data_IF_479027578712
#
_entry.id   IF_479027578712
#
_cell.length_a   1.000
_cell.length_b   1.000
_cell.length_c   1.000
_cell.angle_alpha   90.00
_cell.angle_beta   90.00
_cell.angle_gamma   90.00
#
_symmetry.space_group_name_H-M   'P 1'
#
loop_
_entity.id
_entity.type
_entity.pdbx_description
1 polymer ?
#
# COMPACT_ATOMS: atom_id res chain seq x y z
N UNK A 1 -10.75 2.35 -18.06
CA UNK A 1 -11.00 3.87 -17.68
C UNK A 1 -12.61 3.67 -17.56
N UNK A 2 -13.68 3.83 -16.97
CA UNK A 2 -14.92 3.83 -17.00
C UNK A 2 -15.42 5.03 -18.32
N UNK A 3 -16.23 3.94 -19.62
CA UNK A 3 -16.79 4.82 -20.58
C UNK A 3 -17.08 6.01 -20.32
N UNK A 4 -17.74 6.45 -19.14
CA UNK A 4 -18.14 7.74 -18.94
C UNK A 4 -17.25 8.88 -18.73
N UNK A 5 -16.11 8.42 -18.06
CA UNK A 5 -14.93 9.88 -18.50
C UNK A 5 -15.13 10.29 -19.90
N UNK A 6 -15.46 9.50 -20.99
CA UNK A 6 -15.45 10.03 -22.22
C UNK A 6 -16.42 10.82 -22.64
N UNK A 7 -17.71 10.41 -22.17
CA UNK A 7 -19.16 10.86 -22.46
C UNK A 7 -19.63 11.86 -22.00
N UNK A 8 -19.25 12.42 -20.95
CA UNK A 8 -19.82 13.57 -19.75
C UNK A 8 -18.80 15.06 -19.97
N UNK A 9 -18.87 15.79 -20.00
CA UNK A 9 -18.37 16.98 -19.80
C UNK A 9 -18.06 17.44 -18.35
N UNK A 10 -18.38 17.16 -17.67
CA UNK A 10 -18.79 17.30 -16.08
C UNK A 10 -18.20 15.38 -15.35
N UNK A 11 -17.26 14.98 -16.20
CA UNK A 11 -16.69 13.67 -15.92
C UNK A 11 -17.18 12.52 -15.09
N UNK A 12 -17.01 11.68 -13.92
CA UNK A 12 -17.69 10.70 -13.17
C UNK A 12 -17.93 11.07 -11.83
N UNK A 13 -19.07 10.93 -11.53
CA UNK A 13 -20.04 11.43 -10.33
C UNK A 13 -19.84 10.48 -9.34
N UNK A 14 -18.91 9.01 -9.62
CA UNK A 14 -19.29 7.99 -8.49
C UNK A 14 -17.70 7.69 -8.27
N UNK A 15 -17.17 7.83 -6.78
CA UNK A 15 -15.51 7.06 -6.61
C UNK A 15 -15.63 5.69 -6.96
N UNK A 16 -14.41 4.97 -6.88
CA UNK A 16 -14.14 3.73 -6.47
C UNK A 16 -14.32 3.54 -4.92
N UNK A 17 -15.29 2.65 -4.33
CA UNK A 17 -14.94 1.95 -3.36
C UNK A 17 -13.80 1.94 -2.86
N UNK A 18 -12.99 2.32 -1.72
CA UNK A 18 -11.48 2.12 -1.29
C UNK A 18 -12.05 0.71 -0.57
N UNK A 19 -11.25 -0.06 -0.91
CA UNK A 19 -11.17 -1.64 -0.15
C UNK A 19 -10.01 -1.35 1.27
N UNK A 20 -11.13 -1.59 2.32
CA UNK A 20 -10.15 -1.82 3.45
C UNK A 20 -9.34 -2.66 3.77
N UNK A 21 -8.41 -2.90 4.15
CA UNK A 21 -7.32 -4.12 4.35
C UNK A 21 -7.68 -4.75 5.74
N UNK A 22 -7.34 -5.95 5.38
CA UNK A 22 -7.25 -6.57 6.99
C UNK A 22 -5.99 -5.77 7.64
N UNK A 23 -5.76 -5.29 8.64
CA UNK A 23 -5.16 -4.94 9.57
C UNK A 23 -4.14 -5.95 10.38
N UNK A 24 -4.83 -7.21 10.49
CA UNK A 24 -3.90 -8.03 10.55
C UNK A 24 -2.71 -8.97 10.24
N UNK A 25 -1.67 -8.84 10.65
CA UNK A 25 -0.99 -9.49 9.81
C UNK A 25 -1.31 -11.13 10.23
N UNK A 26 -1.97 -12.22 9.42
CA UNK A 26 -1.82 -13.37 10.10
C UNK A 26 -0.94 -13.90 10.54
N UNK A 27 -0.21 -14.05 12.15
CA UNK A 27 1.00 -14.91 12.56
C UNK A 27 1.21 -16.03 12.35
N UNK A 28 -0.01 -16.78 11.87
CA UNK A 28 0.51 -18.15 10.72
C UNK A 28 1.24 -18.13 9.92
N UNK A 29 1.20 -16.76 8.76
CA UNK A 29 1.19 -16.34 7.46
C UNK A 29 2.74 -16.51 7.81
N UNK A 30 3.72 -15.56 8.82
CA UNK A 30 4.59 -15.51 9.19
C UNK A 30 5.82 -16.58 10.04
N UNK A 31 4.82 -17.04 10.79
CA UNK A 31 5.72 -18.14 12.02
C UNK A 31 5.53 -19.52 11.32
N UNK A 32 5.29 -19.93 10.35
CA UNK A 32 4.89 -21.22 9.88
C UNK A 32 5.43 -20.85 7.89
N UNK A 33 5.59 -19.72 7.43
CA UNK A 33 6.49 -20.12 6.10
C UNK A 33 7.33 -20.53 5.90
N UNK A 34 7.44 -21.60 5.08
CA UNK A 34 8.56 -22.30 4.93
C UNK A 34 9.64 -21.47 4.19
N UNK A 35 11.23 -21.54 4.22
CA UNK A 35 12.17 -20.82 3.74
C UNK A 35 12.14 -21.50 2.41
N UNK A 36 11.86 -19.55 1.56
CA UNK A 36 11.55 -19.81 0.20
C UNK A 36 13.16 -20.42 -0.77
N UNK A 37 12.38 -21.50 -1.00
CA UNK A 37 12.86 -22.48 -2.33
C UNK A 37 14.19 -22.21 -3.05
N UNK A 38 15.41 -21.95 -3.19
CA UNK A 38 16.58 -21.89 -4.55
C UNK A 38 15.77 -21.89 -5.96
N UNK A 39 15.96 -20.90 -6.58
CA UNK A 39 14.93 -21.15 -7.86
C UNK A 39 16.31 -20.76 -8.92
N UNK A 40 16.28 -21.73 -9.56
CA UNK A 40 17.29 -21.41 -10.80
C UNK A 40 17.18 -20.74 -12.48
N UNK A 41 16.91 -19.17 -12.61
CA UNK A 41 16.33 -18.75 -13.75
C UNK A 41 16.47 -19.47 -14.96
N UNK A 42 15.09 -19.58 -15.35
CA UNK A 42 14.72 -20.78 -16.63
C UNK A 42 15.69 -19.85 -17.73
N UNK A 43 15.95 -19.89 -18.58
CA UNK A 43 16.58 -19.62 -19.99
C UNK A 43 15.76 -19.55 -21.58
N UNK A 44 14.81 -20.53 -21.46
CA UNK A 44 13.66 -21.25 -22.18
C UNK A 44 12.04 -21.11 -21.62
N UNK A 45 11.28 -20.90 -22.08
CA UNK A 45 10.13 -20.76 -21.16
C UNK A 45 9.20 -20.75 -21.98
N UNK A 46 8.31 -21.76 -22.13
CA UNK A 46 7.37 -22.51 -23.10
C UNK A 46 5.88 -21.96 -21.93
N UNK A 47 6.13 -21.81 -20.89
CA UNK A 47 4.36 -21.60 -19.76
C UNK A 47 5.12 -20.94 -19.09
N UNK A 48 4.60 -20.09 -18.18
CA UNK A 48 4.88 -19.75 -16.81
C UNK A 48 4.25 -20.46 -15.56
N UNK A 49 5.20 -20.77 -14.84
CA UNK A 49 4.78 -21.32 -13.43
C UNK A 49 3.81 -20.18 -12.46
N UNK A 50 3.27 -20.75 -11.42
CA UNK A 50 2.73 -19.91 -10.41
C UNK A 50 3.44 -19.04 -9.69
N UNK A 51 4.50 -19.34 -9.69
CA UNK A 51 5.58 -18.41 -8.68
C UNK A 51 6.00 -17.37 -9.91
N UNK A 52 5.98 -17.54 -10.94
CA UNK A 52 6.31 -16.45 -12.01
C UNK A 52 5.24 -15.99 -12.44
N UNK A 53 4.03 -16.27 -12.52
CA UNK A 53 2.66 -15.49 -12.41
C UNK A 53 2.48 -14.26 -11.46
N UNK A 54 2.54 -15.55 -9.85
CA UNK A 54 2.39 -14.33 -8.84
C UNK A 54 3.10 -13.11 -8.36
N UNK A 55 4.65 -13.71 -9.16
CA UNK A 55 5.80 -12.40 -9.09
C UNK A 55 5.64 -11.20 -10.07
N UNK A 56 5.18 -11.92 -11.31
CA UNK A 56 5.10 -10.85 -12.80
C UNK A 56 3.90 -10.02 -12.27
N UNK A 57 2.75 -10.27 -11.58
CA UNK A 57 1.09 -9.98 -10.75
C UNK A 57 1.94 -9.13 -9.79
N UNK A 58 2.52 -9.40 -8.66
CA UNK A 58 3.08 -8.46 -8.12
C UNK A 58 3.87 -7.07 -7.99
N UNK A 59 4.73 -7.49 -9.27
CA UNK A 59 5.54 -6.46 -9.88
C UNK A 59 4.63 -5.50 -10.52
N UNK A 60 3.96 -5.64 -10.98
CA UNK A 60 3.11 -5.13 -12.34
C UNK A 60 2.41 -4.44 -10.74
N UNK A 61 2.00 -4.29 -9.68
CA UNK A 61 0.97 -3.83 -8.83
C UNK A 61 1.94 -2.87 -8.12
N UNK A 62 3.01 -3.12 -8.33
CA UNK A 62 3.69 -2.02 -7.57
C UNK A 62 4.19 -1.37 -7.86
N UNK A 63 4.73 -1.46 -9.72
CA UNK A 63 5.11 -0.78 -11.00
C UNK A 63 3.91 0.63 -10.51
N UNK A 64 2.05 -0.31 -11.11
CA UNK A 64 1.65 0.99 -10.92
C UNK A 64 0.95 1.58 -10.06
N UNK A 65 1.00 0.92 -8.42
CA UNK A 65 1.02 1.55 -7.80
C UNK A 65 2.20 3.23 -7.91
N UNK A 66 3.29 2.79 -8.46
CA UNK A 66 4.26 4.29 -8.70
C UNK A 66 3.62 5.24 -9.39
N UNK A 67 3.05 4.71 -10.40
CA UNK A 67 3.37 5.73 -11.16
C UNK A 67 1.43 6.18 -11.49
N UNK A 68 0.89 5.42 -10.35
CA UNK A 68 -0.36 6.61 -9.97
C UNK A 68 0.04 7.03 -9.07
N UNK A 69 0.93 7.20 -8.23
CA UNK A 69 0.93 8.19 -7.40
C UNK A 69 1.86 9.01 -7.63
N UNK A 70 2.64 8.71 -8.82
CA UNK A 70 3.16 9.72 -9.86
C UNK A 70 2.32 10.78 -10.34
N UNK A 71 1.31 10.35 -10.79
CA UNK A 71 0.50 10.83 -12.03
C UNK A 71 -0.55 11.54 -11.17
N UNK A 72 -1.15 11.05 -9.84
CA UNK A 72 -1.93 12.09 -9.17
C UNK A 72 -1.00 13.55 -8.75
N UNK A 73 0.19 13.55 -8.56
CA UNK A 73 0.79 14.55 -8.65
C UNK A 73 1.00 15.89 -9.00
N UNK A 74 1.15 15.23 -10.96
CA UNK A 74 0.65 16.27 -11.65
C UNK A 74 -0.58 16.53 -12.52
N UNK A 75 -1.90 15.63 -12.06
CA UNK A 75 -3.00 16.00 -12.40
C UNK A 75 -3.40 17.23 -12.29
N UNK A 76 -4.54 17.91 -12.93
CA UNK A 76 -4.84 19.36 -12.71
C UNK A 76 -6.19 19.39 -11.96
N UNK A 77 -6.69 17.97 -12.94
CA UNK A 77 -8.39 17.45 -12.73
C UNK A 77 -8.65 17.06 -11.29
N UNK A 78 -8.96 17.43 -10.57
CA UNK A 78 -9.40 17.31 -9.33
C UNK A 78 -10.20 15.42 -9.06
N UNK A 79 -10.89 15.15 -10.16
CA UNK A 79 -11.26 14.10 -10.37
C UNK A 79 -10.47 12.96 -10.73
N UNK A 80 -9.71 13.34 -11.68
CA UNK A 80 -9.00 12.31 -12.07
C UNK A 80 -8.15 11.84 -11.14
N UNK A 81 -7.03 13.19 -10.49
CA UNK A 81 -6.22 13.32 -9.29
C UNK A 81 -6.83 11.93 -8.33
N UNK A 82 -8.29 12.54 -7.88
CA UNK A 82 -8.91 11.22 -6.55
C UNK A 82 -9.25 10.25 -7.52
N UNK A 83 -9.22 10.05 -8.86
CA UNK A 83 -9.02 8.73 -9.32
C UNK A 83 -7.75 7.90 -9.22
N UNK A 84 -6.94 8.31 -9.56
CA UNK A 84 -5.63 7.90 -9.37
C UNK A 84 -5.08 7.73 -7.91
N UNK A 85 -5.23 8.50 -7.07
CA UNK A 85 -5.20 8.43 -5.47
C UNK A 85 -5.55 7.17 -4.93
N UNK A 86 -6.90 6.93 -5.65
CA UNK A 86 -7.73 5.79 -5.10
C UNK A 86 -7.31 4.31 -5.83
N UNK A 87 -6.79 4.63 -6.78
CA UNK A 87 -5.86 3.52 -7.69
C UNK A 87 -4.85 3.08 -6.86
N UNK A 88 -3.96 3.94 -6.80
CA UNK A 88 -2.80 3.85 -5.76
C UNK A 88 -3.26 3.05 -4.45
N UNK A 89 -4.17 3.14 -3.47
CA UNK A 89 -4.37 2.68 -2.25
C UNK A 89 -5.14 1.30 -2.55
N UNK A 90 -5.84 0.90 -3.60
CA UNK A 90 -6.19 -0.42 -4.37
C UNK A 90 -4.95 -1.10 -4.90
N UNK A 91 -4.17 -0.68 -5.64
CA UNK A 91 -2.71 -1.35 -5.72
C UNK A 91 -1.56 -1.59 -4.65
N UNK A 92 -1.88 -0.53 -3.88
CA UNK A 92 -1.43 -1.17 -2.13
C UNK A 92 -1.70 -2.49 -1.64
N UNK A 93 -3.17 -2.41 -1.36
CA UNK A 93 -4.15 -3.88 -0.74
C UNK A 93 -3.54 -4.80 -1.81
N UNK A 94 -4.26 -4.55 -3.06
CA UNK A 94 -3.78 -5.74 -3.93
C UNK A 94 -2.17 -6.52 -3.90
N UNK A 95 -1.28 -5.71 -3.46
CA UNK A 95 -0.06 -5.99 -3.52
C UNK A 95 0.22 -6.58 -2.20
N UNK A 96 -0.41 -6.09 -1.17
CA UNK A 96 -0.13 -6.81 0.25
C UNK A 96 -0.97 -8.31 0.37
N UNK A 97 -2.15 -8.48 -0.61
CA UNK A 97 -2.75 -9.52 -0.44
C UNK A 97 -1.95 -10.97 -1.73
N UNK A 98 -1.51 -10.39 -2.52
CA UNK A 98 -0.29 -11.19 -3.34
C UNK A 98 0.68 -11.64 -2.64
N UNK A 99 1.59 -10.45 -1.77
CA UNK A 99 2.95 -10.97 -0.81
C UNK A 99 1.96 -12.27 0.33
N UNK A 100 0.91 -11.95 0.99
CA UNK A 100 0.45 -12.95 1.74
C UNK A 100 0.22 -14.46 1.04
N UNK A 101 -0.44 -14.35 0.03
CA UNK A 101 -0.15 -15.32 -0.71
C UNK A 101 0.88 -16.34 -1.21
N UNK A 102 1.82 -15.68 -1.87
CA UNK A 102 3.38 -15.71 -1.77
C UNK A 102 4.23 -15.98 -0.80
N UNK A 103 4.19 -15.34 0.82
CA UNK A 103 4.21 -16.03 1.76
C UNK A 103 3.97 -17.23 2.13
N UNK A 104 2.16 -17.79 2.06
CA UNK A 104 2.04 -18.71 2.42
C UNK A 104 2.75 -19.86 1.28
N UNK A 105 2.75 -19.63 0.33
CA UNK A 105 3.19 -20.62 -0.70
C UNK A 105 5.24 -20.65 -0.73
N UNK A 106 5.75 -20.13 0.15
CA UNK A 106 6.84 -19.84 0.09
C UNK A 106 7.95 -19.43 -1.03
N UNK A 107 7.01 -19.05 -2.00
CA UNK A 107 7.16 -18.20 -3.34
C UNK A 107 7.60 -16.66 -2.46
N UNK A 108 8.22 -15.98 -1.83
CA UNK A 108 8.83 -14.74 -1.38
C UNK A 108 9.28 -15.21 -0.29
N UNK A 109 10.39 -14.72 -0.11
CA UNK A 109 11.07 -15.02 1.26
C UNK A 109 10.27 -14.46 3.04
N UNK A 110 10.23 -14.53 3.67
CA UNK A 110 9.86 -13.88 4.95
C UNK A 110 10.41 -14.20 6.23
N UNK A 111 11.59 -13.26 6.47
CA UNK A 111 12.33 -12.65 8.10
C UNK A 111 12.02 -11.77 8.53
N UNK A 112 11.68 -12.31 9.67
CA UNK A 112 11.53 -11.55 10.98
C UNK A 112 12.89 -11.17 11.56
N UNK A 113 12.88 -9.63 11.65
CA UNK A 113 13.95 -9.12 11.94
C UNK A 113 14.24 -10.02 14.08
N UNK A 114 15.36 -9.39 14.08
CA UNK A 114 15.85 -9.97 15.20
C UNK A 114 15.48 -9.08 16.56
N UNK A 115 14.48 -9.46 17.66
CA UNK A 115 14.37 -8.69 18.80
C UNK A 115 15.87 -8.12 19.31
N UNK A 116 16.60 -8.44 19.10
CA UNK A 116 18.05 -7.20 19.59
C UNK A 116 18.62 -6.20 18.22
N UNK A 117 18.13 -6.57 17.08
CA UNK A 117 18.40 -5.42 16.15
C UNK A 117 17.06 -4.60 16.03
N UNK A 118 15.95 -4.97 16.24
CA UNK A 118 14.98 -3.75 16.60
C UNK A 118 15.20 -3.33 18.01
N UNK A 119 15.13 -3.71 18.76
CA UNK A 119 15.37 -3.03 19.80
C UNK A 119 17.19 -1.91 19.87
N UNK A 120 18.05 -2.09 18.93
CA UNK A 120 18.76 -1.36 19.27
C UNK A 120 18.51 0.20 18.22
N UNK A 121 17.95 -0.97 17.16
CA UNK A 121 17.38 0.74 16.39
C UNK A 121 16.21 1.50 16.62
N UNK A 122 15.73 1.29 17.71
CA UNK A 122 14.52 1.91 18.62
C UNK A 122 14.85 2.88 19.57
N UNK A 123 16.88 2.00 20.42
CA UNK A 123 16.65 2.85 20.84
C UNK A 123 17.58 4.36 20.36
N UNK A 124 18.19 4.30 19.13
CA UNK A 124 17.98 5.74 18.86
C UNK A 124 17.15 6.73 18.37
N UNK A 125 15.90 6.84 18.55
CA UNK A 125 15.18 7.27 18.51
C UNK A 125 14.41 7.84 19.88
N UNK A 126 14.28 9.13 20.61
CA UNK A 126 13.45 9.60 21.41
C UNK A 126 12.08 9.25 21.38
N UNK A 127 11.21 9.24 22.12
CA UNK A 127 9.77 9.57 21.87
C UNK A 127 9.71 11.06 22.09
N UNK A 128 9.25 11.49 20.88
CA UNK A 128 8.50 13.28 21.56
C UNK A 128 8.10 13.11 22.58
N UNK A 129 8.47 14.00 22.95
CA UNK A 129 6.98 15.05 24.23
C UNK A 129 6.13 15.17 23.87
N UNK A 130 4.87 15.05 23.82
CA UNK A 130 3.35 15.28 23.07
C UNK A 130 3.38 16.66 23.53
N UNK A 131 3.61 17.90 23.13
CA UNK A 131 3.36 19.19 24.25
C UNK A 131 1.88 19.49 23.88
N UNK A 132 0.56 18.73 24.60
CA UNK A 132 -1.03 18.68 24.34
C UNK A 132 -0.71 20.05 24.28
N UNK A 133 -0.86 21.42 25.30
CA UNK A 133 -0.95 22.96 25.78
C UNK A 133 -0.92 23.54 24.16
N UNK A 134 0.54 23.41 23.66
CA UNK A 134 0.94 24.02 22.64
C UNK A 134 0.19 23.48 21.35
N UNK A 135 0.14 22.08 21.28
CA UNK A 135 -0.65 21.74 19.94
C UNK A 135 -2.09 22.03 19.84
N UNK A 136 -2.87 22.28 20.95
CA UNK A 136 -4.25 23.05 21.04
C UNK A 136 -4.47 24.20 20.82
N UNK A 137 -3.34 25.00 21.18
CA UNK A 137 -2.94 26.46 20.89
C UNK A 137 -3.21 26.88 19.28
N UNK A 138 -2.10 25.76 19.07
CA UNK A 138 -1.66 25.36 17.36
C UNK A 138 -3.05 25.16 16.71
N UNK A 139 -4.39 24.22 17.43
CA UNK A 139 -5.42 23.63 16.28
C UNK A 139 -6.67 24.95 16.36
N UNK A 140 -6.18 25.68 17.98
CA UNK A 140 -6.96 26.56 17.66
C UNK A 140 -6.97 28.35 17.26
N UNK A 141 -5.71 28.34 16.81
CA UNK A 141 -5.40 29.23 15.38
C UNK A 141 -5.36 29.17 13.82
N UNK A 142 -5.18 27.99 13.71
CA UNK A 142 -5.43 27.23 12.50
C UNK A 142 -6.50 26.89 12.47
N UNK A 143 -7.85 27.38 11.76
CA UNK A 143 -9.28 26.02 11.16
C UNK A 143 -8.28 25.81 9.62
N UNK A 144 -8.61 24.65 9.81
CA UNK A 144 -8.34 23.69 8.09
C UNK A 144 -9.01 23.88 7.65
N UNK A 145 -8.86 24.23 6.22
CA UNK A 145 -9.84 24.72 4.80
C UNK A 145 -10.58 23.85 4.72
N UNK A 146 -10.41 22.25 5.03
CA UNK A 146 -11.12 21.61 4.21
C UNK A 146 -10.58 20.19 5.71
N UNK A 147 -11.79 20.01 6.69
CA UNK A 147 -12.25 19.40 7.62
C UNK A 147 -11.91 17.86 6.79
N UNK A 148 -10.96 17.15 6.72
CA UNK A 148 -10.14 15.77 6.49
C UNK A 148 -9.99 15.57 7.89
N UNK A 149 -10.87 14.56 8.35
CA UNK A 149 -10.71 13.65 9.47
C UNK A 149 -9.53 12.24 9.32
N UNK A 150 -8.37 12.71 9.81
CA UNK A 150 -7.19 11.96 9.76
C UNK A 150 -7.38 10.89 10.96
N UNK A 151 -8.93 10.73 11.74
CA UNK A 151 -9.00 9.48 12.62
C UNK A 151 -9.48 8.40 11.77
N UNK A 152 -9.57 8.75 10.58
CA UNK A 152 -10.07 7.50 9.43
C UNK A 152 -9.27 6.34 8.97
N UNK A 153 -8.19 6.53 9.32
CA UNK A 153 -6.47 6.08 9.00
C UNK A 153 -5.92 4.68 9.35
N UNK A 154 -6.57 4.35 11.42
CA UNK A 154 -6.25 3.53 12.25
C UNK A 154 -7.60 3.31 12.87
N UNK A 155 -8.64 2.92 12.12
CA UNK A 155 -9.60 2.44 12.45
C UNK A 155 -10.34 1.11 11.63
#
# INVERSE_FOLDING_TARGET
MKVEFLNKAEGAKKELPLLKENQEISNMALQMAPPAAPVQPRTMVEDMNDREMATAYLLTLKRAGREYAWTAMEMANPEIRSFCQTAFMMSCAHAYDMWQYMASKSYYPVDQAESVDTAKIGAMYQVVPENQPQIQQYMAQYQNPTAGDSGQLYQ
#
